data_IF_791645101329
#
_entry.id   IF_791645101329
#
_cell.length_a   1.000
_cell.length_b   1.000
_cell.length_c   1.000
_cell.angle_alpha   90.00
_cell.angle_beta   90.00
_cell.angle_gamma   90.00
#
_symmetry.space_group_name_H-M   'P 1'
#
loop_
_entity.id
_entity.type
_entity.pdbx_description
1 polymer ?
#
# COMPACT_ATOMS: atom_id res chain seq x y z
N UNK A 1 4.20 -22.72 18.04
CA UNK A 1 4.37 -22.19 16.96
C UNK A 1 3.79 -21.05 16.11
N UNK A 2 2.70 -21.76 16.20
CA UNK A 2 1.74 -20.69 15.35
C UNK A 2 1.24 -19.12 15.71
N UNK A 3 1.06 -19.01 17.52
CA UNK A 3 1.29 -17.79 18.06
C UNK A 3 2.67 -16.67 17.67
N UNK A 4 3.86 -17.30 17.48
CA UNK A 4 4.87 -16.88 17.05
C UNK A 4 5.18 -16.19 15.73
N UNK A 5 4.44 -16.94 15.02
CA UNK A 5 4.48 -17.01 13.01
C UNK A 5 3.37 -15.36 13.19
N UNK A 6 1.95 -15.40 13.93
CA UNK A 6 1.35 -14.33 13.92
C UNK A 6 2.07 -13.44 14.31
N UNK A 7 2.28 -13.09 15.38
CA UNK A 7 3.01 -12.32 16.03
C UNK A 7 4.20 -11.25 15.32
N UNK A 8 4.87 -12.04 14.56
CA UNK A 8 6.39 -11.88 13.86
C UNK A 8 5.76 -11.50 12.26
N UNK A 9 4.56 -11.75 12.23
CA UNK A 9 3.63 -10.90 10.94
C UNK A 9 3.13 -9.97 11.40
N UNK A 10 2.52 -9.73 12.47
CA UNK A 10 2.32 -8.40 13.03
C UNK A 10 3.03 -7.10 13.51
N UNK A 11 4.40 -7.63 14.01
CA UNK A 11 5.41 -6.76 13.51
C UNK A 11 6.02 -6.54 12.45
N UNK A 12 6.43 -7.50 11.75
CA UNK A 12 6.37 -6.78 10.25
C UNK A 12 5.60 -5.74 9.38
N UNK A 13 4.21 -5.52 9.87
CA UNK A 13 3.35 -4.86 9.18
C UNK A 13 3.41 -3.66 9.59
N UNK A 14 3.40 -3.29 11.34
CA UNK A 14 3.41 -2.31 11.93
C UNK A 14 4.48 -1.95 12.35
N UNK A 15 5.87 -2.40 12.45
CA UNK A 15 7.41 -1.60 12.34
C UNK A 15 7.57 -0.54 11.25
N UNK A 16 7.14 -0.78 9.69
CA UNK A 16 7.34 0.60 9.32
C UNK A 16 6.49 1.55 8.84
N UNK A 17 5.33 1.34 9.61
CA UNK A 17 4.18 2.03 9.69
C UNK A 17 4.80 3.41 11.25
N UNK A 18 5.61 2.84 11.76
CA UNK A 18 6.10 3.55 12.99
C UNK A 18 7.54 4.23 12.09
N UNK A 19 8.11 3.39 11.64
CA UNK A 19 9.16 4.11 11.20
C UNK A 19 9.03 5.33 10.51
N UNK A 20 7.81 4.80 9.99
CA UNK A 20 7.88 6.57 8.67
C UNK A 20 7.30 7.92 9.51
N UNK A 21 6.55 7.51 10.69
CA UNK A 21 5.73 8.35 11.20
C UNK A 21 7.12 9.39 11.79
N UNK A 22 8.03 8.80 12.40
CA UNK A 22 8.64 9.25 12.86
C UNK A 22 9.90 10.13 12.05
N UNK A 23 10.34 9.73 10.80
CA UNK A 23 11.11 10.45 9.60
C UNK A 23 9.97 11.70 9.30
N UNK A 24 8.96 11.55 9.11
CA UNK A 24 8.13 12.61 8.93
C UNK A 24 7.86 13.48 9.68
N UNK A 25 8.20 13.77 10.98
CA UNK A 25 8.27 14.26 12.27
C UNK A 25 9.47 14.91 12.86
N UNK A 26 10.64 14.60 12.26
CA UNK A 26 12.23 14.73 11.89
C UNK A 26 12.23 15.67 11.01
N UNK A 27 11.66 15.85 10.21
CA UNK A 27 12.06 16.61 8.58
C UNK A 27 11.46 18.15 9.08
N UNK A 28 10.62 18.17 9.61
CA UNK A 28 9.80 19.42 10.16
C UNK A 28 10.73 20.23 11.54
N UNK A 29 11.36 19.80 12.02
CA UNK A 29 12.42 20.15 13.16
C UNK A 29 13.38 20.93 12.39
N UNK A 30 14.34 21.33 11.56
CA UNK A 30 15.71 21.77 11.18
C UNK A 30 15.36 22.49 10.05
N UNK A 31 14.89 23.71 9.86
CA UNK A 31 15.49 24.82 9.02
C UNK A 31 14.33 25.58 9.12
N UNK A 32 14.62 26.80 10.41
CA UNK A 32 14.74 28.22 10.20
C UNK A 32 15.82 29.07 10.07
N UNK A 33 16.76 28.66 8.74
CA UNK A 33 17.75 29.78 8.77
C UNK A 33 17.62 30.68 7.84
N UNK A 34 17.56 32.35 7.88
CA UNK A 34 17.59 33.26 7.73
C UNK A 34 16.11 33.56 6.74
N UNK A 35 16.01 35.18 7.34
CA UNK A 35 14.10 35.72 6.74
C UNK A 35 14.75 35.67 5.11
N UNK A 36 16.43 35.69 4.22
CA UNK A 36 16.17 36.22 3.01
C UNK A 36 16.47 34.87 1.82
N UNK A 37 16.90 33.67 2.63
CA UNK A 37 16.38 32.66 1.51
C UNK A 37 14.88 32.95 1.17
N UNK A 38 15.19 33.30 -0.02
CA UNK A 38 13.58 33.22 -0.65
C UNK A 38 13.43 31.94 -0.97
N UNK A 39 12.51 30.94 -0.04
CA UNK A 39 11.98 29.39 -0.43
C UNK A 39 12.02 29.08 -1.88
N UNK A 40 13.14 28.60 -1.97
CA UNK A 40 12.64 27.69 -3.79
C UNK A 40 12.63 26.56 -3.08
N UNK A 41 10.99 26.12 -3.11
CA UNK A 41 10.66 24.99 -2.54
C UNK A 41 11.52 23.82 -3.32
N UNK A 42 12.46 22.55 -2.36
CA UNK A 42 13.36 21.50 -3.15
C UNK A 42 12.50 21.11 -4.11
N UNK A 43 13.34 21.14 -5.34
CA UNK A 43 12.81 20.48 -6.46
C UNK A 43 12.98 19.37 -6.24
N UNK A 44 11.67 18.61 -5.77
CA UNK A 44 11.29 17.35 -5.36
C UNK A 44 11.50 16.69 -7.16
N UNK A 45 12.64 15.71 -6.84
CA UNK A 45 13.26 14.73 -7.73
C UNK A 45 11.96 13.57 -8.06
N UNK A 46 11.26 13.63 -8.77
CA UNK A 46 10.00 12.55 -9.05
C UNK A 46 11.04 11.75 -9.44
N UNK A 47 10.71 10.21 -8.52
CA UNK A 47 11.42 9.19 -9.38
C UNK A 47 10.49 8.23 -10.15
N UNK A 48 10.64 8.02 -10.89
CA UNK A 48 9.98 7.59 -11.93
C UNK A 48 9.65 5.97 -11.56
N UNK A 49 8.48 5.69 -11.42
CA UNK A 49 8.13 4.11 -10.36
C UNK A 49 8.24 3.05 -11.28
N UNK A 50 8.92 2.02 -11.92
CA UNK A 50 8.73 0.77 -12.69
C UNK A 50 7.26 0.12 -12.38
N UNK A 51 6.82 -0.33 -13.19
CA UNK A 51 5.65 -1.09 -13.26
C UNK A 51 5.73 -2.52 -13.08
N UNK A 52 6.47 -3.23 -13.61
CA UNK A 52 7.34 -4.86 -13.49
C UNK A 52 7.74 -4.52 -12.27
N UNK A 53 8.39 -3.76 -11.47
CA UNK A 53 9.28 -4.15 -10.14
C UNK A 53 7.67 -3.98 -8.77
N UNK A 54 6.75 -3.13 -9.06
CA UNK A 54 5.82 -3.33 -8.48
C UNK A 54 4.48 -4.37 -8.79
N UNK A 55 4.34 -5.31 -9.53
CA UNK A 55 4.03 -6.51 -9.88
C UNK A 55 5.05 -7.14 -9.31
N UNK A 56 6.28 -7.34 -9.29
CA UNK A 56 7.14 -8.15 -8.64
C UNK A 56 7.06 -8.68 -7.04
N UNK A 57 7.06 -7.01 -6.44
CA UNK A 57 7.00 -7.23 -5.17
C UNK A 57 5.47 -7.55 -4.69
N UNK A 58 4.10 -6.90 -5.37
CA UNK A 58 2.96 -7.20 -4.93
C UNK A 58 2.65 -9.45 -5.38
N UNK A 59 3.76 -9.89 -6.14
CA UNK A 59 3.46 -11.64 -6.50
C UNK A 59 4.43 -12.09 -5.22
N UNK A 60 5.56 -11.31 -4.53
CA UNK A 60 6.36 -12.02 -3.80
C UNK A 60 5.39 -11.85 -2.97
N UNK A 61 4.73 -10.23 -1.94
CA UNK A 61 3.99 -9.84 -0.69
C UNK A 61 3.02 -9.12 -1.44
N UNK A 62 1.74 -10.46 -0.92
CA UNK A 62 0.13 -9.38 -1.13
C UNK A 62 0.48 -7.13 -0.73
N UNK A 63 -0.35 -6.60 -1.56
CA UNK A 63 -0.38 -5.51 -0.67
C UNK A 63 1.38 -4.21 -1.33
N UNK A 64 2.72 -5.54 -1.40
CA UNK A 64 3.52 -4.88 -1.64
C UNK A 64 4.13 -3.92 -2.56
N UNK A 65 3.78 -4.05 -3.79
CA UNK A 65 3.92 -2.82 -4.77
C UNK A 65 3.23 -1.89 -4.54
N UNK A 66 1.96 -1.89 -3.41
CA UNK A 66 1.42 -0.75 -3.02
C UNK A 66 2.13 0.28 -2.25
N UNK A 67 2.95 -0.20 -1.51
CA UNK A 67 3.91 0.35 -0.70
C UNK A 67 5.18 0.86 -1.36
N UNK A 68 5.41 0.04 -2.71
CA UNK A 68 6.76 0.65 -3.46
C UNK A 68 5.70 1.94 -4.03
N UNK A 69 4.30 2.07 -4.33
CA UNK A 69 4.43 3.50 -4.98
C UNK A 69 3.19 4.06 -3.77
N UNK A 70 3.69 4.36 -2.62
CA UNK A 70 3.59 5.19 -1.57
C UNK A 70 2.30 4.94 -1.31
N UNK A 71 1.15 4.34 -1.91
CA UNK A 71 -0.20 3.68 -1.50
C UNK A 71 -0.58 2.83 -0.40
N UNK A 72 -0.14 3.26 0.93
CA UNK A 72 -0.14 2.13 2.18
C UNK A 72 -1.58 1.84 2.65
N UNK A 73 -2.21 2.45 2.50
CA UNK A 73 -3.80 2.48 2.54
C UNK A 73 -3.75 1.35 2.01
N UNK A 74 -3.88 1.63 0.73
CA UNK A 74 -4.02 0.14 -0.23
C UNK A 74 -3.30 -1.02 -0.27
N UNK A 75 -2.20 -0.73 -0.29
CA UNK A 75 -1.52 -1.88 0.38
C UNK A 75 -1.68 -2.50 1.75
N UNK A 76 -1.79 -2.28 2.79
CA UNK A 76 -2.65 -2.46 4.27
C UNK A 76 -3.79 -3.33 4.07
N UNK A 77 -4.96 -2.51 3.12
CA UNK A 77 -6.27 -3.71 2.77
C UNK A 77 -5.70 -4.60 1.84
N UNK A 78 -5.33 -4.84 0.74
CA UNK A 78 -4.91 -5.81 0.41
C UNK A 78 -4.39 -7.14 1.09
N UNK A 79 -3.11 -6.68 2.16
CA UNK A 79 -2.52 -7.62 2.77
C UNK A 79 -3.22 -8.15 4.19
N UNK A 80 -4.16 -7.49 4.66
CA UNK A 80 -5.55 -8.07 6.07
C UNK A 80 -6.55 -8.85 4.96
N UNK A 81 -6.45 -8.15 4.07
CA UNK A 81 -7.57 -9.34 3.48
C UNK A 81 -7.18 -10.70 2.86
N UNK A 82 -6.10 -10.52 2.44
CA UNK A 82 -5.17 -11.66 1.79
C UNK A 82 -5.32 -12.23 2.95
N UNK A 83 -4.26 -12.35 4.38
CA UNK A 83 -4.34 -12.97 5.46
C UNK A 83 -5.35 -12.78 6.63
N UNK A 84 -6.25 -12.64 6.23
CA UNK A 84 -7.88 -12.81 6.77
C UNK A 84 -8.36 -14.25 5.73
N UNK A 85 -8.70 -14.23 4.72
CA UNK A 85 -8.63 -15.43 3.61
C UNK A 85 -7.77 -16.70 3.66
N UNK A 86 -6.24 -16.75 4.07
CA UNK A 86 -5.40 -17.34 4.72
C UNK A 86 -5.92 -18.11 5.87
N UNK A 87 -6.40 -16.93 7.09
CA UNK A 87 -6.29 -17.48 8.19
C UNK A 87 -8.11 -18.42 8.19
N UNK A 88 -8.92 -17.91 7.39
CA UNK A 88 -10.66 -18.69 7.48
C UNK A 88 -9.84 -20.06 6.70
N UNK A 89 -9.20 -20.28 5.77
CA UNK A 89 -8.82 -21.80 5.17
C UNK A 89 -8.52 -22.08 6.26
N UNK A 90 -7.19 -21.73 6.66
CA UNK A 90 -6.60 -22.80 7.83
C UNK A 90 -7.04 -22.85 8.96
N UNK A 91 -8.19 -22.26 9.94
CA UNK A 91 -9.01 -22.35 10.91
C UNK A 91 -9.70 -23.75 10.15
N UNK A 92 -10.78 -23.63 9.28
CA UNK A 92 -11.69 -24.32 8.57
C UNK A 92 -10.91 -26.00 8.44
N UNK A 93 -9.53 -26.01 7.98
CA UNK A 93 -9.11 -27.34 8.34
C UNK A 93 -8.51 -27.67 9.37
N UNK A 94 -8.46 -27.15 10.63
CA UNK A 94 -8.36 -27.18 11.94
C UNK A 94 -9.48 -28.38 12.68
N UNK A 95 -10.77 -27.81 12.20
CA UNK A 95 -11.84 -28.41 12.79
C UNK A 95 -12.14 -30.33 12.08
N UNK A 96 -11.43 -30.40 11.00
CA UNK A 96 -11.60 -31.19 10.57
C UNK A 96 -10.71 -32.75 10.70
N UNK A 97 -10.52 -32.65 12.22
CA UNK A 97 -9.50 -33.31 12.42
C UNK A 97 -10.20 -34.11 14.39
N UNK A 98 -10.07 -35.15 13.90
CA UNK A 98 -10.61 -36.06 14.98
C UNK A 98 -12.28 -36.19 15.36
N UNK A 99 -13.05 -37.36 14.79
CA UNK A 99 -13.94 -37.65 15.83
C UNK A 99 -13.87 -39.14 14.86
N UNK A 100 -13.21 -40.20 14.89
CA UNK A 100 -12.82 -41.43 14.55
C UNK A 100 -13.46 -42.13 15.55
N UNK A 101 -13.71 -41.87 16.36
CA UNK A 101 -13.67 -42.94 17.73
C UNK A 101 -15.31 -43.10 17.60
N UNK A 102 -16.44 -42.28 17.46
CA UNK A 102 -17.62 -42.40 18.01
C UNK A 102 -18.01 -42.49 16.09
N UNK A 103 -18.94 -44.06 16.30
CA UNK A 103 -19.52 -44.05 15.06
C UNK A 103 -20.87 -43.32 14.86
N UNK A 104 -20.83 -41.59 14.82
CA UNK A 104 -21.61 -40.91 14.34
C UNK A 104 -21.10 -40.26 13.11
N UNK A 105 -22.05 -40.16 11.92
CA UNK A 105 -21.35 -39.78 10.96
C UNK A 105 -21.39 -38.26 10.98
N UNK A 106 -20.47 -37.63 11.10
CA UNK A 106 -20.52 -36.65 11.21
C UNK A 106 -21.25 -35.13 9.71
N UNK A 107 -21.72 -35.05 9.23
CA UNK A 107 -21.85 -34.20 8.28
C UNK A 107 -21.01 -33.74 7.55
N UNK A 108 -20.08 -33.87 7.21
CA UNK A 108 -18.69 -33.09 5.89
C UNK A 108 -18.90 -32.13 6.06
N UNK A 109 -20.69 -31.60 5.58
CA UNK A 109 -20.51 -30.64 4.44
C UNK A 109 -20.36 -28.81 4.67
N UNK A 110 -20.82 -28.43 6.18
CA UNK A 110 -20.41 -27.47 6.41
C UNK A 110 -19.23 -26.58 6.27
N UNK A 111 -17.77 -27.26 6.44
CA UNK A 111 -16.47 -26.97 6.68
C UNK A 111 -16.24 -26.52 5.41
N UNK A 112 -16.71 -27.43 4.10
CA UNK A 112 -16.24 -26.80 2.68
C UNK A 112 -15.91 -25.62 2.22
N UNK A 113 -17.66 -24.73 3.02
CA UNK A 113 -17.81 -23.65 2.08
C UNK A 113 -16.87 -22.87 2.60
N UNK A 114 -16.32 -22.78 3.77
CA UNK A 114 -15.49 -22.16 4.58
C UNK A 114 -13.92 -21.70 4.44
N UNK A 115 -13.86 -23.14 3.13
CA UNK A 115 -12.63 -23.46 3.14
C UNK A 115 -12.02 -22.81 1.83
N UNK A 116 -13.29 -22.86 0.95
CA UNK A 116 -13.64 -22.29 -0.27
C UNK A 116 -13.75 -20.93 -0.42
N UNK A 117 -14.22 -20.21 0.50
CA UNK A 117 -14.23 -18.85 1.31
C UNK A 117 -13.40 -18.17 1.64
N UNK A 118 -12.17 -18.95 2.10
CA UNK A 118 -11.27 -18.61 2.90
C UNK A 118 -10.36 -18.36 1.51
N UNK A 119 -9.79 -19.67 0.40
CA UNK A 119 -9.50 -19.49 -0.49
C UNK A 119 -9.50 -18.63 -1.72
N UNK A 120 -10.54 -18.40 -1.68
CA UNK A 120 -11.18 -17.49 -2.92
C UNK A 120 -11.00 -16.05 -2.42
N UNK A 121 -11.23 -15.78 -1.49
CA UNK A 121 -10.80 -14.37 -0.83
C UNK A 121 -9.69 -14.25 -0.57
N UNK A 122 -8.80 -14.91 -0.29
CA UNK A 122 -7.06 -14.84 -0.76
C UNK A 122 -6.55 -14.83 -1.94
N UNK A 123 -6.59 -15.45 -2.80
CA UNK A 123 -6.53 -15.83 -4.06
C UNK A 123 -6.69 -14.14 -4.84
N UNK A 124 -8.40 -13.91 -4.77
CA UNK A 124 -8.86 -12.72 -4.82
C UNK A 124 -7.63 -11.36 -4.88
N UNK A 125 -7.48 -11.08 -3.55
CA UNK A 125 -6.46 -9.94 -2.94
C UNK A 125 -5.22 -10.65 -3.66
N UNK A 126 -4.95 -11.28 -3.86
CA UNK A 126 -3.44 -11.43 -4.58
C UNK A 126 -3.57 -11.05 -5.88
N UNK A 127 -4.43 -11.59 -6.65
CA UNK A 127 -4.90 -10.97 -8.04
C UNK A 127 -4.75 -9.61 -8.07
N UNK A 128 -6.04 -9.14 -7.20
CA UNK A 128 -6.08 -7.62 -7.30
C UNK A 128 -5.09 -6.55 -6.61
N UNK A 129 -3.89 -7.03 -6.01
CA UNK A 129 -2.73 -6.62 -5.75
C UNK A 129 -1.67 -6.94 -7.16
N UNK A 130 -1.46 -8.19 -7.68
CA UNK A 130 -1.01 -7.72 -8.95
C UNK A 130 -1.11 -6.85 -9.83
N UNK A 131 -2.16 -6.95 -10.07
CA UNK A 131 -2.87 -5.41 -11.41
C UNK A 131 -3.10 -4.03 -10.80
N UNK A 132 -3.25 -3.95 -9.69
CA UNK A 132 -3.56 -2.62 -9.12
C UNK A 132 -2.48 -2.01 -9.03
N UNK A 133 -1.48 -2.82 -8.61
CA UNK A 133 0.19 -2.28 -8.45
C UNK A 133 0.54 -1.47 -9.54
N UNK A 134 1.04 -2.10 -10.63
CA UNK A 134 1.64 -1.89 -12.03
C UNK A 134 0.30 -0.60 -12.69
N UNK A 135 -0.62 -0.35 -12.49
CA UNK A 135 -1.38 -0.02 -12.81
C UNK A 135 -1.59 1.56 -12.33
N UNK A 136 -1.37 0.91 -10.41
CA UNK A 136 -0.99 2.59 -10.09
C UNK A 136 0.46 3.41 -10.42
N UNK A 137 1.53 2.36 -10.27
CA UNK A 137 2.63 2.65 -10.56
C UNK A 137 2.60 4.00 -12.06
N UNK A 138 2.14 3.32 -12.85
CA UNK A 138 1.53 4.20 -14.43
C UNK A 138 1.03 5.35 -14.07
N UNK A 139 -0.38 5.14 -13.31
CA UNK A 139 -0.90 6.41 -13.17
C UNK A 139 0.16 7.40 -12.61
N UNK A 140 0.82 7.19 -11.16
CA UNK A 140 1.57 8.41 -10.54
C UNK A 140 2.74 8.74 -11.79
N UNK A 141 3.39 7.79 -12.29
CA UNK A 141 4.20 8.42 -13.50
C UNK A 141 3.48 9.82 -14.57
N UNK A 142 2.56 9.22 -15.05
CA UNK A 142 1.15 10.32 -15.41
C UNK A 142 1.27 11.75 -14.99
N UNK A 143 0.60 11.21 -13.43
CA UNK A 143 0.53 12.49 -12.80
C UNK A 143 1.42 13.07 -12.44
N UNK A 144 2.95 12.70 -12.54
CA UNK A 144 4.01 13.43 -11.97
C UNK A 144 4.23 14.31 -13.47
N UNK A 145 4.64 13.66 -14.44
CA UNK A 145 4.89 14.12 -15.95
C UNK A 145 4.23 15.42 -15.93
N UNK A 146 2.43 15.07 -15.89
CA UNK A 146 1.34 16.42 -16.02
C UNK A 146 2.02 17.69 -14.76
N UNK A 147 2.33 17.45 -14.12
CA UNK A 147 2.55 18.17 -12.76
C UNK A 147 4.12 18.99 -13.28
N UNK A 148 4.97 18.26 -13.85
CA UNK A 148 5.74 19.19 -14.46
C UNK A 148 5.65 19.77 -15.63
N UNK A 149 5.30 19.68 -16.52
CA UNK A 149 4.38 20.74 -17.86
C UNK A 149 3.01 21.46 -17.22
N UNK A 150 2.78 21.36 -16.40
CA UNK A 150 1.84 22.45 -15.98
C UNK A 150 2.39 23.22 -14.62
N UNK A 151 3.28 22.94 -14.41
CA UNK A 151 4.17 23.62 -13.02
C UNK A 151 4.88 25.62 -13.38
N UNK A 152 4.94 25.55 -14.81
CA UNK A 152 5.52 26.57 -15.37
C UNK A 152 4.30 27.55 -15.94
N UNK A 153 3.61 27.11 -16.28
CA UNK A 153 1.72 27.59 -16.82
C UNK A 153 1.66 28.55 -15.80
N UNK A 154 1.41 27.99 -15.00
CA UNK A 154 0.57 28.65 -13.21
C UNK A 154 1.38 29.77 -12.71
N UNK A 155 2.80 29.27 -13.13
CA UNK A 155 3.96 30.41 -12.64
C UNK A 155 3.60 31.73 -13.54
N UNK A 156 4.01 30.96 -14.94
CA UNK A 156 3.60 32.64 -15.59
C UNK A 156 2.44 33.32 -15.90
N UNK A 157 1.45 32.96 -15.55
CA UNK A 157 0.06 33.58 -15.54
C UNK A 157 -0.14 33.93 -14.25
N UNK A 158 0.44 33.99 -13.07
CA UNK A 158 0.16 35.09 -11.95
C UNK A 158 1.30 36.10 -11.89
N UNK A 159 2.29 35.99 -12.75
CA UNK A 159 3.26 36.81 -12.81
C UNK A 159 2.84 38.10 -13.75
N UNK A 160 2.26 37.76 -14.57
CA UNK A 160 1.40 38.29 -15.73
C UNK A 160 0.72 39.57 -14.97
N UNK A 161 -0.45 38.94 -14.23
CA UNK A 161 -1.49 39.24 -13.79
C UNK A 161 -0.75 40.78 -12.23
N UNK A 162 -0.04 40.25 -11.70
CA UNK A 162 0.80 41.05 -11.07
C UNK A 162 1.42 42.56 -11.64
N UNK A 163 1.94 42.06 -12.58
CA UNK A 163 2.64 43.22 -13.29
C UNK A 163 1.53 44.35 -13.69
N UNK A 164 0.63 44.12 -14.44
CA UNK A 164 -0.67 44.39 -14.41
C UNK A 164 -1.34 45.53 -13.58
N UNK A 165 -1.06 45.26 -12.11
CA UNK A 165 -1.96 45.89 -11.15
C UNK A 165 -0.94 46.84 -10.52
N UNK A 166 0.10 47.22 -11.15
CA UNK A 166 0.92 48.22 -10.35
C UNK A 166 1.42 49.28 -11.47
N UNK A 167 0.77 49.96 -12.25
CA UNK A 167 1.01 50.96 -12.96
C UNK A 167 -0.17 52.27 -13.08
N UNK A 168 -0.96 52.03 -12.37
CA UNK A 168 -1.47 53.70 -12.11
C UNK A 168 -1.00 53.93 -10.77
#
# INVERSE_FOLDING_TARGET
MYRIIGTLLLVAVISPVYAQQAEVMMLDSGQITSPDDFYTPPKQRVVEKKPWAAFLLSTAVVGSGQFYNEQYGKGSAMFLGAATGIGMYFHATRDNKFNFVSGKEIDLDDNDHLRGVGAGLAFGFILWSMIDAPLSSIEINKRNQQAMTMGPMIARDRIGVVFSLNLD
#
